data_IF_739109790442
#
_entry.id   IF_739109790442
#
_cell.length_a   1.000
_cell.length_b   1.000
_cell.length_c   1.000
_cell.angle_alpha   90.00
_cell.angle_beta   90.00
_cell.angle_gamma   90.00
#
_symmetry.space_group_name_H-M   'P 1'
#
loop_
_entity.id
_entity.type
_entity.pdbx_description
1 polymer ?
#
# COMPACT_ATOMS: atom_id res chain seq x y z
N UNK A 1 -15.50 -23.72 18.40
CA UNK A 1 -16.26 -22.86 16.92
C UNK A 1 -15.17 -22.76 16.54
N UNK A 2 -15.05 -22.44 15.54
CA UNK A 2 -14.15 -21.41 14.22
C UNK A 2 -15.04 -20.39 13.77
N UNK A 3 -14.28 -19.16 14.45
CA UNK A 3 -14.94 -17.15 13.97
C UNK A 3 -14.97 -17.92 12.83
N UNK A 4 -15.56 -17.49 12.06
CA UNK A 4 -16.07 -17.01 10.29
C UNK A 4 -14.74 -16.12 9.93
N UNK A 5 -14.06 -16.50 8.67
CA UNK A 5 -13.08 -14.92 8.19
C UNK A 5 -13.73 -13.87 7.78
N UNK A 6 -14.93 -13.85 7.30
CA UNK A 6 -15.86 -12.90 7.00
C UNK A 6 -16.20 -11.84 8.45
N UNK A 7 -16.05 -12.60 9.50
CA UNK A 7 -16.32 -11.36 10.81
C UNK A 7 -15.11 -10.84 11.03
N UNK A 8 -14.40 -11.97 11.38
CA UNK A 8 -12.63 -10.77 11.45
C UNK A 8 -12.51 -9.91 10.20
N UNK A 9 -13.00 -9.88 9.06
CA UNK A 9 -12.60 -8.59 7.76
C UNK A 9 -13.75 -7.90 8.29
N UNK A 10 -15.18 -7.89 8.74
CA UNK A 10 -15.92 -6.95 9.16
C UNK A 10 -15.18 -5.92 9.98
N UNK A 11 -14.80 -7.02 11.35
CA UNK A 11 -14.21 -6.17 12.07
C UNK A 11 -12.79 -5.12 12.17
N UNK A 12 -11.80 -5.68 10.70
CA UNK A 12 -10.78 -5.01 10.34
C UNK A 12 -11.17 -3.87 9.83
N UNK A 13 -12.06 -3.93 8.89
CA UNK A 13 -12.49 -2.58 8.10
C UNK A 13 -13.66 -2.07 8.86
N UNK A 14 -14.34 -2.12 10.13
CA UNK A 14 -15.23 -1.47 10.65
C UNK A 14 -14.48 0.18 10.71
N UNK A 15 -15.77 1.03 10.19
CA UNK A 15 -15.37 2.62 10.86
C UNK A 15 -14.19 2.68 9.41
N UNK A 16 -13.42 2.34 9.73
CA UNK A 16 -12.08 2.71 8.57
C UNK A 16 -12.02 2.37 7.47
N UNK A 17 -12.97 1.81 6.54
CA UNK A 17 -12.97 1.06 5.13
C UNK A 17 -12.28 2.44 4.27
N UNK A 18 -13.03 3.51 4.51
CA UNK A 18 -12.98 4.69 3.18
C UNK A 18 -11.65 5.22 3.50
N UNK A 19 -11.14 5.51 4.96
CA UNK A 19 -9.63 5.93 5.20
C UNK A 19 -8.82 5.04 4.96
N UNK A 20 -8.90 3.52 4.79
CA UNK A 20 -7.79 2.46 4.01
C UNK A 20 -7.65 2.78 2.79
N UNK A 21 -9.05 2.81 1.94
CA UNK A 21 -8.91 3.15 0.45
C UNK A 21 -8.44 4.03 -0.03
N UNK A 22 -8.50 5.12 1.06
CA UNK A 22 -7.85 6.66 1.13
C UNK A 22 -6.19 6.78 0.73
N UNK A 23 -6.02 5.86 1.86
CA UNK A 23 -4.02 5.73 1.88
C UNK A 23 -3.72 4.91 0.73
N UNK A 24 -4.65 3.46 0.74
CA UNK A 24 -4.29 2.93 -0.75
C UNK A 24 -4.37 3.76 -1.87
N UNK A 25 -5.17 4.63 -2.33
CA UNK A 25 -5.01 5.34 -2.98
C UNK A 25 -4.23 6.39 -3.64
N UNK A 26 -3.94 7.14 -2.29
CA UNK A 26 -2.73 8.18 -2.25
C UNK A 26 -1.35 7.37 -2.55
N UNK A 27 -1.28 6.59 -2.00
CA UNK A 27 -0.16 5.32 -2.31
C UNK A 27 0.00 4.93 -3.28
N UNK A 28 -0.72 4.19 -4.71
CA UNK A 28 -0.97 4.21 -5.53
C UNK A 28 -0.90 5.05 -6.45
N UNK A 29 -1.26 6.34 -6.46
CA UNK A 29 -1.22 7.84 -7.21
C UNK A 29 0.32 7.92 -7.33
N UNK A 30 0.88 7.83 -5.57
CA UNK A 30 2.56 8.50 -5.75
C UNK A 30 3.43 7.65 -5.89
N UNK A 31 3.10 6.49 -6.10
CA UNK A 31 3.82 5.38 -6.80
C UNK A 31 4.15 5.80 -8.40
N UNK A 32 2.73 5.81 -9.12
CA UNK A 32 2.56 5.79 -10.43
C UNK A 32 2.95 6.76 -11.03
N UNK A 33 2.93 7.85 -10.03
CA UNK A 33 3.69 9.13 -10.73
C UNK A 33 4.75 9.63 -10.59
N UNK A 34 5.31 8.91 -9.61
CA UNK A 34 7.12 9.00 -8.99
C UNK A 34 7.79 8.35 -10.34
N UNK A 35 7.52 7.33 -11.10
CA UNK A 35 7.36 6.30 -11.87
C UNK A 35 7.87 7.05 -13.05
N UNK A 36 6.49 7.30 -13.62
CA UNK A 36 6.34 7.94 -14.76
C UNK A 36 7.13 9.39 -15.02
N UNK A 37 6.89 10.20 -14.29
CA UNK A 37 7.46 11.61 -13.95
C UNK A 37 9.21 11.34 -14.11
N UNK A 38 9.72 10.21 -13.08
CA UNK A 38 11.28 10.20 -13.27
C UNK A 38 11.65 9.52 -14.49
N UNK A 39 11.14 8.39 -15.68
CA UNK A 39 11.47 8.09 -16.52
C UNK A 39 10.98 9.17 -17.53
N UNK A 40 10.10 9.64 -18.01
CA UNK A 40 9.68 10.72 -18.81
C UNK A 40 10.81 12.50 -18.73
N UNK A 41 10.94 12.36 -17.28
CA UNK A 41 12.34 13.36 -17.24
C UNK A 41 14.09 12.97 -17.54
N UNK A 42 13.98 11.90 -17.31
CA UNK A 42 14.79 10.91 -17.86
C UNK A 42 15.68 11.09 -19.03
N UNK A 43 14.26 10.56 -20.45
CA UNK A 43 13.99 9.98 -21.39
C UNK A 43 14.48 12.06 -22.25
N UNK A 44 13.68 12.84 -21.68
CA UNK A 44 13.92 14.06 -21.89
C UNK A 44 15.26 15.00 -22.03
N UNK A 45 16.11 14.75 -20.92
CA UNK A 45 17.48 15.01 -20.56
C UNK A 45 18.22 14.65 -21.56
N UNK A 46 18.16 13.08 -22.09
CA UNK A 46 18.63 12.68 -22.98
C UNK A 46 18.24 13.37 -24.59
N UNK A 47 17.07 13.48 -24.96
CA UNK A 47 16.48 13.85 -26.20
C UNK A 47 16.68 15.48 -26.15
N UNK A 48 17.07 16.54 -25.43
CA UNK A 48 17.69 17.70 -25.28
C UNK A 48 18.76 17.26 -25.64
N UNK A 49 19.68 16.68 -25.17
CA UNK A 49 21.10 16.79 -25.63
C UNK A 49 21.33 15.96 -27.03
N UNK A 50 20.55 15.40 -27.65
CA UNK A 50 20.89 14.54 -28.52
C UNK A 50 19.97 15.37 -29.95
N UNK A 51 19.28 17.04 -29.25
CA UNK A 51 18.80 17.60 -30.15
C UNK A 51 17.10 17.01 -30.93
N UNK A 52 16.72 16.28 -30.28
CA UNK A 52 15.56 15.44 -30.37
C UNK A 52 14.26 16.35 -29.64
N UNK A 53 13.06 16.13 -29.90
CA UNK A 53 11.76 16.97 -29.88
C UNK A 53 11.55 15.94 -28.04
N UNK A 54 11.60 16.95 -26.83
CA UNK A 54 10.82 16.71 -25.84
C UNK A 54 9.26 16.58 -25.57
N UNK A 55 9.38 15.49 -24.41
CA UNK A 55 7.69 14.75 -24.06
C UNK A 55 7.27 16.09 -23.24
N UNK A 56 8.19 17.08 -22.65
CA UNK A 56 7.58 18.00 -21.73
C UNK A 56 7.30 19.15 -21.91
N UNK A 57 8.02 19.65 -23.61
CA UNK A 57 8.22 20.62 -23.71
C UNK A 57 9.11 21.60 -23.21
N UNK A 58 10.02 21.53 -22.31
CA UNK A 58 10.80 22.04 -22.08
C UNK A 58 12.05 21.66 -22.34
N UNK A 59 13.01 22.40 -22.99
CA UNK A 59 14.03 22.39 -23.89
C UNK A 59 15.24 22.81 -23.24
N UNK A 60 15.25 23.51 -21.68
CA UNK A 60 16.50 23.62 -20.87
C UNK A 60 16.86 22.45 -19.81
N UNK A 61 18.11 21.74 -20.28
CA UNK A 61 18.28 20.66 -19.37
C UNK A 61 18.76 21.28 -17.53
N UNK A 62 18.79 22.19 -17.33
CA UNK A 62 18.30 22.62 -15.90
C UNK A 62 17.56 22.60 -15.24
N UNK A 63 16.59 23.25 -15.89
CA UNK A 63 15.37 22.66 -15.36
C UNK A 63 14.26 20.96 -15.50
N UNK A 64 15.21 20.26 -16.18
CA UNK A 64 14.49 18.88 -16.58
C UNK A 64 15.21 18.06 -15.22
N UNK A 65 16.80 19.04 -15.02
CA UNK A 65 17.66 18.22 -14.15
C UNK A 65 17.15 18.08 -12.66
N UNK A 66 16.29 19.68 -12.58
CA UNK A 66 15.86 20.09 -11.22
C UNK A 66 14.94 19.09 -10.93
N UNK A 67 14.05 19.29 -12.43
CA UNK A 67 12.44 18.21 -12.05
C UNK A 67 13.06 16.84 -11.50
N UNK A 68 14.00 16.19 -12.40
CA UNK A 68 14.50 14.73 -11.70
C UNK A 68 15.11 14.79 -10.51
N UNK A 69 15.40 16.01 -9.96
CA UNK A 69 15.81 15.79 -8.59
C UNK A 69 14.28 16.32 -7.46
N UNK A 70 13.63 16.97 -7.71
CA UNK A 70 12.55 17.78 -6.99
C UNK A 70 11.32 16.66 -6.97
N UNK A 71 11.23 16.19 -8.21
CA UNK A 71 10.00 15.34 -8.14
C UNK A 71 9.80 14.07 -6.83
N UNK A 72 10.90 13.39 -6.97
CA UNK A 72 11.42 12.26 -5.98
C UNK A 72 11.25 13.19 -4.78
N UNK A 73 12.43 13.98 -4.38
CA UNK A 73 12.13 14.77 -2.90
C UNK A 73 10.37 14.92 -2.35
N UNK A 74 9.52 15.42 -3.33
CA UNK A 74 8.43 15.92 -2.92
C UNK A 74 6.95 14.42 -2.86
N UNK A 75 7.77 13.51 -3.63
CA UNK A 75 7.24 12.26 -3.09
C UNK A 75 7.51 11.66 -1.93
N UNK A 76 8.52 11.80 -1.63
CA UNK A 76 9.17 11.15 -0.10
C UNK A 76 8.54 11.87 0.65
N UNK A 77 8.56 13.20 0.77
CA UNK A 77 7.62 14.22 1.87
C UNK A 77 5.85 13.34 1.88
N UNK A 78 5.69 13.56 0.34
CA UNK A 78 4.11 12.52 0.83
C UNK A 78 4.13 11.57 1.09
N UNK A 79 5.72 10.59 0.81
CA UNK A 79 4.75 9.15 1.00
C UNK A 79 5.14 9.29 2.96
N UNK A 80 6.55 10.07 3.53
CA UNK A 80 6.41 10.11 4.83
C UNK A 80 5.03 10.67 5.30
N UNK A 81 3.81 11.69 5.27
CA UNK A 81 2.67 12.03 5.62
C UNK A 81 2.37 10.63 5.41
N UNK A 82 2.13 10.22 4.44
CA UNK A 82 1.06 9.19 3.61
C UNK A 82 1.21 7.92 4.94
N UNK A 83 2.19 7.60 5.57
CA UNK A 83 2.93 6.59 6.48
C UNK A 83 2.76 6.82 7.68
N UNK A 84 2.30 8.23 8.29
CA UNK A 84 1.69 7.94 9.12
C UNK A 84 -0.06 8.06 9.17
N UNK A 85 -0.42 8.27 8.71
CA UNK A 85 -2.07 7.82 8.16
C UNK A 85 -1.94 6.54 8.20
N UNK A 86 -0.91 5.37 7.65
CA UNK A 86 -0.97 4.50 7.76
C UNK A 86 -0.79 3.88 9.15
N UNK A 87 0.08 4.02 9.66
CA UNK A 87 -0.15 3.99 11.33
C UNK A 87 -1.03 4.50 11.86
N UNK A 88 -2.14 5.58 11.85
CA UNK A 88 -3.44 5.68 12.44
C UNK A 88 -4.09 4.67 12.20
N UNK A 89 -4.44 3.88 11.14
CA UNK A 89 -5.28 3.33 9.82
C UNK A 89 -5.18 1.77 10.62
N UNK A 90 -3.55 1.54 11.09
CA UNK A 90 -3.06 -0.23 11.77
C UNK A 90 -3.72 -0.16 12.95
N UNK A 91 -3.26 1.00 13.80
CA UNK A 91 -4.15 1.02 15.26
C UNK A 91 -5.13 0.85 15.30
N UNK A 92 -6.42 1.54 14.37
CA UNK A 92 -7.38 1.51 14.28
C UNK A 92 -8.22 0.15 14.25
N UNK A 93 -7.29 -0.39 13.26
CA UNK A 93 -7.80 -1.60 12.77
C UNK A 93 -7.21 -2.72 13.97
N UNK A 94 -5.70 -2.76 14.50
CA UNK A 94 -5.75 -3.52 15.54
C UNK A 94 -6.66 -3.03 16.99
N UNK A 95 -6.73 -2.25 17.06
CA UNK A 95 -8.10 -2.24 17.98
C UNK A 95 -9.58 -2.84 17.96
N UNK A 96 -10.14 -2.54 16.41
CA UNK A 96 -11.23 -3.39 16.36
C UNK A 96 -11.36 -4.67 16.01
N UNK A 97 -9.98 -5.44 15.87
CA UNK A 97 -9.98 -6.54 15.76
C UNK A 97 -9.47 -7.42 16.96
N UNK A 98 -8.84 -6.66 18.11
CA UNK A 98 -8.93 -6.99 19.41
C UNK A 98 -9.85 -7.08 20.03
N UNK A 99 -10.98 -6.32 19.85
CA UNK A 99 -12.09 -5.68 20.25
C UNK A 99 -12.89 -7.02 20.40
N UNK A 100 -13.16 -7.94 18.91
CA UNK A 100 -13.98 -8.47 18.36
C UNK A 100 -13.19 -9.57 19.11
N UNK A 101 -12.33 -10.11 18.88
CA UNK A 101 -11.40 -11.33 19.72
C UNK A 101 -11.81 -11.84 21.16
N UNK A 102 -11.24 -10.45 21.56
CA UNK A 102 -11.72 -10.61 23.35
C UNK A 102 -13.30 -10.60 23.48
N UNK A 103 -14.05 -10.26 22.79
CA UNK A 103 -15.76 -10.44 23.06
C UNK A 103 -15.74 -12.25 22.99
N UNK A 104 -14.93 -12.46 21.80
CA UNK A 104 -15.36 -14.15 21.24
C UNK A 104 -14.22 -14.75 22.91
N UNK A 105 -12.95 -14.42 22.91
CA UNK A 105 -12.14 -14.92 24.18
C UNK A 105 -13.19 -15.45 25.70
N UNK A 106 -13.94 -14.04 25.63
CA UNK A 106 -14.71 -13.99 27.11
C UNK A 106 -15.92 -15.22 27.01
N UNK A 107 -16.93 -14.75 25.53
CA UNK A 107 -17.65 -16.42 25.90
C UNK A 107 -17.39 -17.24 25.63
N UNK A 108 -16.24 -17.95 25.27
CA UNK A 108 -15.73 -19.49 25.33
C UNK A 108 -15.19 -19.48 26.80
N UNK A 109 -14.46 -18.47 27.18
CA UNK A 109 -14.11 -18.97 29.12
C UNK A 109 -15.22 -19.29 29.63
N UNK A 110 -16.34 -18.51 29.48
CA UNK A 110 -17.94 -18.74 30.28
C UNK A 110 -17.86 -20.42 30.43
N UNK A 111 -17.18 -21.24 29.65
CA UNK A 111 -17.45 -22.80 29.17
C UNK A 111 -16.69 -23.00 30.39
N UNK A 112 -16.69 -24.28 31.62
CA UNK A 112 -16.35 -24.51 32.65
C UNK A 112 -15.47 -25.81 32.34
N UNK A 113 -15.01 -26.21 31.18
CA UNK A 113 -14.38 -27.15 30.73
C UNK A 113 -13.46 -26.91 30.08
N UNK A 114 -12.51 -25.87 30.03
CA UNK A 114 -11.73 -25.31 29.20
C UNK A 114 -10.18 -25.00 29.88
N UNK A 115 -9.16 -25.07 29.06
CA UNK A 115 -7.73 -24.98 29.62
C UNK A 115 -7.58 -23.17 30.41
N UNK A 116 -6.04 -23.19 31.50
CA UNK A 116 -5.74 -22.42 31.44
C UNK A 116 -5.67 -20.92 30.68
N UNK A 117 -6.18 -20.29 31.56
CA UNK A 117 -5.99 -18.68 30.71
C UNK A 117 -4.85 -18.24 30.11
N UNK A 118 -3.54 -18.50 30.49
CA UNK A 118 -2.33 -18.19 29.87
C UNK A 118 -2.34 -18.51 28.76
N UNK A 119 -2.83 -19.94 28.23
CA UNK A 119 -2.74 -20.17 26.78
C UNK A 119 -3.53 -19.84 26.34
N UNK A 120 -5.03 -19.18 26.40
CA UNK A 120 -5.99 -18.29 26.00
C UNK A 120 -5.66 -17.09 25.57
N UNK A 121 -4.82 -16.17 27.00
CA UNK A 121 -4.55 -14.46 26.37
C UNK A 121 -2.90 -14.88 25.55
N UNK A 122 -2.31 -16.08 25.44
CA UNK A 122 -1.14 -15.87 24.11
C UNK A 122 -1.48 -16.38 23.00
N UNK A 123 -2.80 -17.11 22.91
CA UNK A 123 -3.43 -16.99 21.65
C UNK A 123 -3.96 -15.79 21.05
N UNK A 124 -4.68 -15.15 21.89
CA UNK A 124 -4.99 -13.87 21.67
C UNK A 124 -4.15 -12.51 21.43
N UNK A 125 -3.12 -12.60 21.87
CA UNK A 125 -1.97 -11.63 21.73
C UNK A 125 -1.19 -12.25 20.62
N UNK A 126 -1.08 -13.28 20.27
CA UNK A 126 -0.32 -13.66 18.74
C UNK A 126 -1.12 -13.44 17.68
N UNK A 127 -2.46 -14.43 17.49
CA UNK A 127 -3.57 -14.40 16.85
C UNK A 127 -4.15 -13.09 16.13
N UNK A 128 -4.20 -11.98 16.97
CA UNK A 128 -4.68 -10.86 16.78
C UNK A 128 -3.85 -10.19 16.02
N UNK A 129 -2.19 -9.89 15.78
CA UNK A 129 -1.36 -9.70 15.20
C UNK A 129 -1.13 -10.38 13.93
N UNK A 130 -1.35 -11.31 13.68
CA UNK A 130 -1.51 -11.90 12.64
C UNK A 130 -2.40 -11.68 11.70
N UNK A 131 -3.44 -12.07 11.70
CA UNK A 131 -4.99 -11.36 11.20
C UNK A 131 -4.83 -9.87 11.00
N UNK A 132 -4.11 -9.12 11.51
CA UNK A 132 -3.82 -7.60 11.63
C UNK A 132 -3.20 -7.93 10.36
N UNK A 133 -1.66 -8.56 10.14
CA UNK A 133 -0.59 -8.08 9.49
C UNK A 133 -0.73 -8.95 8.04
N UNK A 134 -1.29 -10.45 8.33
CA UNK A 134 -2.61 -10.97 6.49
C UNK A 134 -3.64 -9.76 5.97
N UNK A 135 -4.07 -9.11 6.68
CA UNK A 135 -5.03 -7.97 6.15
C UNK A 135 -4.27 -6.89 5.61
N UNK A 136 -3.04 -6.25 6.44
CA UNK A 136 -2.60 -5.38 5.79
C UNK A 136 -1.28 -5.50 4.84
N UNK A 137 -1.17 -7.03 4.50
CA UNK A 137 -0.35 -7.32 3.71
C UNK A 137 -1.14 -7.12 1.99
N UNK A 138 -2.26 -7.92 2.56
CA UNK A 138 -3.01 -7.90 1.04
C UNK A 138 -3.55 -6.79 0.61
N UNK A 139 -3.66 -5.69 1.58
CA UNK A 139 -3.76 -4.16 1.32
C UNK A 139 -2.49 -3.62 0.33
N UNK A 140 -1.28 -3.92 1.26
CA UNK A 140 -0.17 -3.17 0.31
C UNK A 140 0.34 -3.80 -0.94
N UNK A 141 -0.21 -5.37 -1.39
CA UNK A 141 0.19 -5.90 -2.86
C UNK A 141 -0.63 -4.94 -3.56
N UNK A 142 -2.37 -3.93 -3.39
CA UNK A 142 -3.05 -3.32 -4.57
C UNK A 142 -2.27 -2.71 -5.01
N UNK A 143 -1.39 -1.19 -4.23
CA UNK A 143 -0.47 -0.13 -4.91
C UNK A 143 0.53 -0.91 -6.25
N UNK A 144 1.31 -1.78 -5.48
CA UNK A 144 2.20 -3.11 -6.27
C UNK A 144 2.10 -3.26 -8.04
N UNK A 145 0.54 -4.29 -7.43
CA UNK A 145 0.12 -4.82 -8.42
C UNK A 145 -0.67 -3.81 -9.98
N UNK A 146 -0.90 -2.59 -9.44
CA UNK A 146 -1.38 -1.65 -9.91
C UNK A 146 -0.05 -0.62 -10.43
N UNK A 147 0.91 -0.78 -10.05
CA UNK A 147 2.18 -0.22 -10.94
C UNK A 147 2.94 -1.26 -11.74
N UNK A 148 2.69 -2.30 -11.73
CA UNK A 148 3.21 -3.17 -11.92
C UNK A 148 1.79 -3.82 -14.18
N UNK A 149 1.22 -3.64 -13.29
CA UNK A 149 -0.18 -3.59 -15.04
C UNK A 149 0.12 -2.15 -15.31
N UNK A 150 0.19 -0.98 -14.65
CA UNK A 150 0.31 0.10 -15.63
C UNK A 150 2.05 0.07 -16.15
N UNK A 151 2.35 -0.54 -15.72
CA UNK A 151 4.25 -0.65 -16.31
C UNK A 151 3.87 -1.17 -17.96
N UNK A 152 3.61 -2.60 -17.40
CA UNK A 152 3.08 -3.65 -18.69
C UNK A 152 2.19 -3.12 -19.67
N UNK A 153 1.28 -2.40 -19.46
CA UNK A 153 0.57 -1.26 -20.65
C UNK A 153 1.23 -0.29 -21.14
N UNK A 154 2.40 0.68 -20.44
CA UNK A 154 3.20 1.54 -21.04
C UNK A 154 4.01 0.87 -21.83
N UNK A 155 4.71 -0.44 -21.52
CA UNK A 155 5.37 -1.13 -22.26
C UNK A 155 4.69 -1.97 -23.94
N UNK A 156 3.94 -2.40 -23.26
CA UNK A 156 3.21 -2.83 -24.57
C UNK A 156 2.44 -1.52 -25.77
N UNK A 157 2.61 -0.20 -25.36
CA UNK A 157 2.41 0.98 -25.82
C UNK A 157 4.01 1.46 -26.87
N UNK A 158 4.91 0.98 -25.71
CA UNK A 158 6.34 1.35 -26.84
C UNK A 158 6.57 0.30 -27.55
N UNK A 159 6.78 -0.94 -27.37
CA UNK A 159 7.25 -1.97 -28.02
C UNK A 159 6.61 -3.22 -27.47
N UNK A 160 5.16 -3.83 -28.15
CA UNK A 160 5.05 -5.31 -27.66
C UNK A 160 5.77 -6.44 -27.83
N UNK A 161 7.06 -6.40 -28.25
CA UNK A 161 7.67 -7.50 -28.29
C UNK A 161 8.34 -7.53 -26.32
N UNK A 162 8.73 -6.25 -26.48
CA UNK A 162 9.32 -6.76 -24.78
C UNK A 162 8.33 -6.50 -23.48
N UNK A 163 6.92 -5.99 -24.10
CA UNK A 163 5.99 -6.17 -22.93
C UNK A 163 5.37 -8.01 -22.75
N UNK A 164 5.75 -8.89 -23.94
CA UNK A 164 5.70 -10.14 -23.64
C UNK A 164 6.90 -11.15 -23.11
N UNK A 165 7.94 -10.71 -22.96
CA UNK A 165 9.09 -11.03 -22.57
C UNK A 165 9.26 -10.95 -21.19
N UNK A 166 9.32 -9.79 -20.62
CA UNK A 166 9.02 -9.08 -19.29
C UNK A 166 8.36 -9.53 -18.38
#
# INVERSE_FOLDING_TARGET
>A
MKMKKRELYRAFTKDIKAFGLLVIAVETITYTFSFLMSGIAKKDIFNVIEGKDVTLGIYSLNILILINVMVPLIINCVKQVNSAFVEKWKTKARYNVKSVLLSYVLRESLNPARETDGAVLNYYRNECEDVVNFFLEFYYQVPKIVLSVSILIVMFFINPIFAVVS
#
